data_IF_227310311884
#
_entry.id   IF_227310311884
#
_cell.length_a   1.000
_cell.length_b   1.000
_cell.length_c   1.000
_cell.angle_alpha   90.00
_cell.angle_beta   90.00
_cell.angle_gamma   90.00
#
_symmetry.space_group_name_H-M   'P 1'
#
loop_
_entity.id
_entity.type
_entity.pdbx_description
1 polymer ?
#
# COMPACT_ATOMS: atom_id res chain seq x y z
N UNK A 1 9.19 -4.15 -13.44
CA UNK A 1 8.81 -5.90 -12.24
C UNK A 1 9.83 -6.45 -11.83
N UNK A 2 10.42 -6.16 -9.98
CA UNK A 2 11.36 -6.93 -9.68
C UNK A 2 10.17 -8.02 -8.44
N UNK A 3 10.68 -9.38 -8.77
CA UNK A 3 9.90 -10.37 -7.93
C UNK A 3 11.04 -11.10 -7.06
N UNK A 4 10.59 -10.56 -5.39
CA UNK A 4 11.82 -11.00 -4.34
C UNK A 4 10.85 -12.44 -3.98
N UNK A 5 11.59 -13.36 -3.59
CA UNK A 5 11.59 -14.59 -2.48
C UNK A 5 12.56 -14.88 -1.54
N UNK A 6 12.12 -15.78 -0.51
CA UNK A 6 13.26 -15.99 0.53
C UNK A 6 14.25 -17.19 -0.17
N UNK A 7 13.61 -18.01 -1.43
CA UNK A 7 14.74 -19.11 -2.28
C UNK A 7 14.18 -18.22 -4.07
N UNK A 8 14.98 -19.11 -4.93
CA UNK A 8 15.51 -18.78 -6.29
C UNK A 8 14.19 -19.61 -6.72
N UNK A 9 14.04 -20.37 -6.82
CA UNK A 9 12.58 -21.80 -6.99
C UNK A 9 11.47 -20.42 -7.02
N UNK A 10 10.75 -19.59 -5.52
CA UNK A 10 9.72 -19.05 -5.55
C UNK A 10 9.73 -17.68 -6.41
N UNK A 11 10.84 -17.77 -6.35
CA UNK A 11 10.96 -16.26 -7.06
C UNK A 11 10.80 -16.70 -9.02
N UNK A 12 11.62 -17.49 -8.97
CA UNK A 12 11.00 -18.11 -10.31
C UNK A 12 9.86 -18.14 -10.31
N UNK A 13 9.01 -18.78 -10.27
CA UNK A 13 7.73 -19.66 -9.97
C UNK A 13 6.87 -18.12 -10.23
N UNK A 14 7.12 -17.26 -9.18
CA UNK A 14 6.34 -16.05 -8.91
C UNK A 14 6.75 -15.20 -10.01
N UNK A 15 7.65 -15.00 -10.71
CA UNK A 15 8.15 -14.18 -12.37
C UNK A 15 7.84 -14.67 -13.06
N UNK A 16 7.25 -15.97 -12.91
CA UNK A 16 7.24 -17.21 -14.19
C UNK A 16 5.09 -16.34 -14.66
N UNK A 17 4.96 -16.01 -13.70
CA UNK A 17 3.00 -15.57 -13.40
C UNK A 17 3.00 -14.56 -13.82
N UNK A 18 4.41 -13.47 -13.68
CA UNK A 18 3.91 -11.79 -14.28
C UNK A 18 4.93 -12.27 -15.89
N UNK A 19 5.56 -12.84 -15.89
CA UNK A 19 5.70 -13.45 -17.42
C UNK A 19 4.70 -13.65 -18.03
N UNK A 20 3.17 -14.67 -17.86
CA UNK A 20 2.20 -15.22 -18.37
C UNK A 20 1.40 -14.12 -18.67
N UNK A 21 1.33 -13.04 -17.68
CA UNK A 21 0.70 -11.74 -17.88
C UNK A 21 1.16 -10.87 -18.27
N UNK A 22 1.96 -11.06 -19.56
CA UNK A 22 2.52 -10.54 -20.49
C UNK A 22 3.91 -9.34 -20.56
N UNK A 23 4.75 -9.49 -19.35
CA UNK A 23 5.74 -8.99 -18.89
C UNK A 23 7.05 -9.54 -19.46
N UNK A 24 7.88 -8.92 -20.09
CA UNK A 24 9.03 -9.73 -20.63
C UNK A 24 10.23 -10.22 -19.33
N UNK A 25 9.94 -11.52 -19.24
CA UNK A 25 11.29 -12.05 -18.29
C UNK A 25 12.79 -11.72 -18.95
N UNK A 26 13.35 -11.54 -17.82
CA UNK A 26 15.03 -10.90 -18.23
C UNK A 26 15.74 -11.48 -17.00
N UNK A 27 16.92 -11.58 -16.88
CA UNK A 27 17.33 -12.53 -15.78
C UNK A 27 18.95 -11.25 -15.91
N UNK A 28 18.48 -10.19 -15.50
CA UNK A 28 19.60 -8.93 -15.04
C UNK A 28 18.93 -7.45 -15.33
N UNK A 29 19.46 -6.75 -14.58
CA UNK A 29 19.09 -5.40 -14.63
C UNK A 29 19.82 -5.07 -15.94
N UNK A 30 21.05 -5.41 -16.77
CA UNK A 30 21.67 -5.10 -18.01
C UNK A 30 20.49 -5.41 -18.96
N UNK A 31 20.25 -6.25 -19.03
CA UNK A 31 19.00 -6.94 -19.95
C UNK A 31 17.54 -6.05 -20.17
N UNK A 32 17.48 -5.26 -19.50
CA UNK A 32 16.27 -4.43 -19.56
C UNK A 32 16.44 -3.21 -20.46
N UNK A 33 15.33 -3.39 -21.76
CA UNK A 33 15.00 -2.53 -22.61
C UNK A 33 13.45 -1.79 -22.35
N UNK A 34 13.31 -0.98 -23.37
CA UNK A 34 11.95 -0.36 -23.57
C UNK A 34 10.77 -1.85 -23.58
N UNK A 35 10.11 -1.76 -22.46
CA UNK A 35 8.58 -1.81 -22.08
C UNK A 35 9.02 -2.72 -20.61
N UNK A 36 7.70 -3.49 -20.42
CA UNK A 36 7.49 -3.85 -19.63
C UNK A 36 8.44 -5.33 -18.98
N UNK A 37 9.39 -5.51 -17.87
CA UNK A 37 9.79 -6.40 -17.61
C UNK A 37 10.00 -6.91 -16.46
N UNK A 38 9.99 -8.68 -16.32
CA UNK A 38 10.05 -8.86 -14.77
C UNK A 38 11.17 -9.39 -14.59
N UNK A 39 11.90 -9.60 -13.55
CA UNK A 39 13.08 -9.94 -12.57
C UNK A 39 12.82 -10.94 -11.43
N UNK A 40 13.07 -12.30 -11.37
CA UNK A 40 13.01 -13.10 -10.21
C UNK A 40 14.13 -13.12 -9.23
N UNK A 41 14.39 -12.61 -8.11
CA UNK A 41 15.55 -12.28 -7.13
C UNK A 41 15.12 -13.41 -6.26
N UNK A 42 15.79 -14.53 -5.82
CA UNK A 42 16.06 -15.43 -4.40
C UNK A 42 16.94 -15.27 -3.76
N UNK A 43 16.31 -15.10 -2.72
CA UNK A 43 17.73 -15.19 -1.12
C UNK A 43 17.98 -13.60 -1.12
N UNK A 44 17.08 -12.99 -0.95
CA UNK A 44 17.05 -11.43 -0.81
C UNK A 44 17.59 -10.39 -1.42
N UNK A 45 17.98 -10.32 -2.18
CA UNK A 45 18.62 -9.00 -3.16
C UNK A 45 18.73 -7.81 -2.93
N UNK A 46 19.11 -7.61 -1.63
CA UNK A 46 19.48 -6.10 -1.26
C UNK A 46 20.22 -5.57 -2.19
N UNK A 47 21.53 -6.48 -2.35
CA UNK A 47 22.65 -5.79 -3.56
C UNK A 47 22.38 -5.11 -5.11
N UNK A 48 21.57 -5.81 -5.42
CA UNK A 48 20.56 -5.93 -6.99
C UNK A 48 19.25 -4.51 -6.94
N UNK A 49 18.88 -4.51 -5.76
CA UNK A 49 18.14 -3.30 -5.33
C UNK A 49 18.92 -1.79 -5.28
N UNK A 50 19.76 -1.99 -4.49
CA UNK A 50 20.71 -0.95 -4.31
C UNK A 50 21.38 -0.42 -5.77
N UNK A 51 21.72 -1.72 -6.37
CA UNK A 51 22.24 -1.25 -7.77
C UNK A 51 20.77 -0.91 -8.90
N UNK A 52 19.66 -1.16 -8.73
CA UNK A 52 18.64 -0.61 -9.17
C UNK A 52 18.35 0.92 -8.75
N UNK A 53 18.36 1.07 -7.75
CA UNK A 53 18.54 2.48 -7.26
C UNK A 53 19.65 3.48 -7.71
N UNK A 54 20.91 2.92 -8.16
CA UNK A 54 21.73 3.47 -8.47
C UNK A 54 22.11 3.88 -9.83
N UNK A 55 21.06 3.06 -10.33
CA UNK A 55 21.23 3.23 -11.96
C UNK A 55 19.65 4.23 -12.00
N UNK A 56 19.00 4.60 -11.53
CA UNK A 56 17.79 5.36 -11.31
C UNK A 56 16.58 4.13 -12.01
N UNK A 57 17.12 3.07 -12.14
CA UNK A 57 15.50 2.38 -12.52
C UNK A 57 14.26 2.30 -12.19
N UNK A 58 12.94 2.35 -12.42
CA UNK A 58 12.51 2.95 -11.83
C UNK A 58 11.07 1.29 -11.88
N UNK A 59 10.91 0.93 -10.88
CA UNK A 59 10.62 -0.88 -10.71
C UNK A 59 9.31 -0.70 -9.36
N UNK A 60 8.59 -1.71 -9.66
CA UNK A 60 7.48 -2.37 -8.85
C UNK A 60 8.07 -3.48 -8.14
N UNK A 61 8.62 -3.69 -7.00
CA UNK A 61 8.84 -4.49 -5.82
C UNK A 61 7.60 -5.27 -5.16
N UNK A 62 7.62 -6.52 -5.95
CA UNK A 62 6.89 -7.54 -5.20
C UNK A 62 7.71 -8.27 -4.54
N UNK A 63 7.41 -8.76 -3.15
CA UNK A 63 7.79 -10.18 -2.35
C UNK A 63 6.87 -11.32 -2.56
N UNK A 64 7.02 -12.29 -2.65
CA UNK A 64 6.27 -13.45 -2.75
C UNK A 64 6.38 -14.38 -1.65
N UNK A 65 5.31 -14.49 -0.76
CA UNK A 65 5.85 -15.51 0.39
C UNK A 65 6.47 -14.65 2.14
N UNK A 66 6.95 -15.47 2.71
CA UNK A 66 7.76 -15.59 4.00
C UNK A 66 8.93 -14.38 3.89
N UNK A 67 9.46 -13.59 5.20
CA UNK A 67 10.60 -12.95 4.71
C UNK A 67 11.57 -13.54 4.34
N UNK A 68 12.32 -12.65 4.17
CA UNK A 68 13.75 -13.31 3.75
C UNK A 68 14.79 -13.32 4.30
N UNK A 69 14.66 -12.70 5.54
CA UNK A 69 15.47 -12.35 6.85
C UNK A 69 16.71 -11.77 6.53
N UNK A 70 16.75 -10.56 5.23
CA UNK A 70 17.69 -10.39 4.66
C UNK A 70 17.25 -8.19 4.77
N UNK A 71 18.56 -8.03 5.97
CA UNK A 71 18.11 -6.39 6.14
C UNK A 71 18.05 -5.69 4.52
N UNK A 72 16.97 -4.61 4.48
CA UNK A 72 17.44 -3.88 3.14
C UNK A 72 16.89 -4.68 2.03
N UNK A 73 16.73 -5.94 1.98
CA UNK A 73 16.25 -7.10 1.01
C UNK A 73 14.81 -6.70 0.62
N UNK A 74 14.32 -7.69 -0.34
CA UNK A 74 12.71 -7.59 -0.78
C UNK A 74 11.87 -7.36 -0.51
N UNK A 75 11.80 -8.10 0.92
CA UNK A 75 10.88 -8.49 1.69
C UNK A 75 10.42 -6.95 2.53
N UNK A 76 11.37 -6.80 2.71
CA UNK A 76 11.41 -5.17 4.04
C UNK A 76 10.62 -4.26 2.92
N UNK A 77 11.50 -4.30 1.79
CA UNK A 77 11.94 -2.78 0.80
C UNK A 77 10.06 -3.08 -0.11
N UNK A 78 9.68 -4.07 -0.06
CA UNK A 78 8.24 -4.39 -0.80
C UNK A 78 7.48 -3.55 -0.76
N UNK A 79 7.18 -3.49 -2.57
CA UNK A 79 5.53 -2.47 -2.72
C UNK A 79 4.44 -3.41 -2.12
N UNK A 80 4.75 -4.11 -2.71
CA UNK A 80 3.69 -5.56 -2.80
C UNK A 80 3.84 -6.97 -1.58
N UNK A 81 3.78 -7.74 -0.65
CA UNK A 81 4.12 -8.72 0.00
C UNK A 81 2.18 -9.67 -0.69
N UNK A 82 2.72 -10.24 -0.84
CA UNK A 82 1.77 -11.47 -1.15
C UNK A 82 1.84 -13.29 -1.12
N UNK A 83 1.44 -13.96 -1.11
CA UNK A 83 1.03 -15.07 -1.38
C UNK A 83 0.83 -15.98 -2.74
N UNK A 84 1.01 -16.93 -2.96
CA UNK A 84 0.68 -17.73 -4.66
C UNK A 84 -0.78 -17.59 -4.37
N UNK A 85 -1.89 -17.43 -4.07
CA UNK A 85 -3.22 -17.66 -4.27
C UNK A 85 -3.49 -15.80 -4.87
N UNK A 86 -2.41 -15.01 -4.40
CA UNK A 86 -2.50 -13.77 -4.70
C UNK A 86 -1.91 -13.19 -6.09
N UNK A 87 -0.79 -13.86 -6.55
CA UNK A 87 0.44 -13.81 -8.04
C UNK A 87 -0.73 -13.33 -9.14
N UNK A 88 -1.74 -14.34 -9.47
CA UNK A 88 -1.92 -13.96 -10.68
C UNK A 88 -3.28 -12.21 -10.53
N UNK A 89 -3.86 -12.11 -9.58
CA UNK A 89 -4.51 -11.35 -9.64
C UNK A 89 -3.70 -9.73 -9.28
N UNK A 90 -2.37 -9.85 -8.76
CA UNK A 90 -1.77 -8.92 -8.63
C UNK A 90 -0.95 -8.64 -9.84
N UNK A 91 -0.41 -9.75 -10.65
CA UNK A 91 0.02 -9.42 -12.50
C UNK A 91 -1.05 -9.25 -13.08
N UNK A 92 -2.43 -9.05 -12.98
CA UNK A 92 -3.33 -8.85 -14.01
C UNK A 92 -3.29 -6.92 -13.35
N UNK A 93 -3.21 -6.75 -12.23
CA UNK A 93 -3.32 -6.02 -11.65
C UNK A 93 -2.78 -4.58 -12.24
N UNK A 94 -1.25 -5.07 -11.85
CA UNK A 94 -0.29 -4.38 -12.11
C UNK A 94 0.08 -3.91 -13.87
N UNK A 95 -0.41 -5.53 -14.51
CA UNK A 95 -0.25 -5.24 -16.36
C UNK A 95 -1.34 -3.86 -16.69
N UNK A 96 -2.90 -4.47 -16.19
CA UNK A 96 -3.42 -3.41 -16.36
C UNK A 96 -3.89 -1.68 -15.84
N UNK A 97 -2.85 -1.29 -15.21
CA UNK A 97 -2.87 -0.01 -15.17
C UNK A 97 -2.49 0.92 -15.62
N UNK A 98 -2.66 1.93 -16.00
CA UNK A 98 -2.74 2.99 -16.53
C UNK A 98 -2.16 4.20 -15.40
N UNK A 99 -3.40 3.63 -14.40
CA UNK A 99 -3.54 4.62 -13.10
C UNK A 99 -2.50 4.22 -11.81
N UNK A 100 -2.17 4.58 -11.10
CA UNK A 100 -2.35 4.88 -9.67
C UNK A 100 -2.95 4.05 -8.61
N UNK A 101 -2.84 3.47 -7.56
CA UNK A 101 -3.80 3.18 -6.66
C UNK A 101 -3.12 3.58 -5.69
N UNK A 102 -4.18 4.51 -4.56
CA UNK A 102 -4.00 4.84 -3.09
C UNK A 102 -4.64 3.85 -2.40
N UNK A 103 -4.32 3.29 -1.80
CA UNK A 103 -5.49 3.02 -0.38
C UNK A 103 -5.51 3.69 0.73
N UNK A 104 -6.51 4.13 0.72
CA UNK A 104 -6.88 4.51 1.69
C UNK A 104 -7.06 3.43 3.31
N UNK A 105 -5.75 3.16 4.36
CA UNK A 105 -6.20 1.77 5.28
C UNK A 105 -6.73 2.18 6.80
N UNK A 106 -7.66 1.74 6.70
CA UNK A 106 -8.22 1.61 8.49
C UNK A 106 -7.37 0.33 9.43
N UNK A 107 -6.56 0.80 10.46
CA UNK A 107 -6.03 0.41 11.32
C UNK A 107 -5.96 0.02 13.00
N UNK A 108 -5.89 -1.10 13.80
CA UNK A 108 -5.82 -1.06 14.91
C UNK A 108 -4.55 -1.04 15.64
N UNK A 109 -4.09 -0.43 16.41
CA UNK A 109 -2.31 -0.24 16.80
C UNK A 109 -2.27 -2.07 18.02
N UNK A 110 -3.33 -2.66 18.57
CA UNK A 110 -3.06 -3.48 19.03
C UNK A 110 -3.17 -4.83 18.56
N UNK A 111 -3.05 -4.54 16.95
CA UNK A 111 -3.17 -5.36 16.11
C UNK A 111 -1.74 -5.48 14.64
N UNK A 112 -0.96 -4.43 15.26
CA UNK A 112 0.12 -4.53 14.58
C UNK A 112 0.12 -3.20 13.47
N UNK A 113 1.15 -2.60 13.13
CA UNK A 113 1.33 -1.27 12.20
C UNK A 113 1.15 -2.42 10.86
N UNK A 114 0.41 -1.84 9.77
CA UNK A 114 0.77 -2.55 8.25
C UNK A 114 2.12 -2.06 7.87
N UNK A 115 2.95 -2.65 7.74
CA UNK A 115 4.47 -2.76 7.14
C UNK A 115 4.65 -2.24 5.79
N UNK A 116 3.46 -2.18 5.11
CA UNK A 116 3.65 -1.51 3.75
C UNK A 116 2.59 -0.27 3.81
N UNK A 117 2.62 0.52 4.94
CA UNK A 117 2.33 2.02 4.60
C UNK A 117 3.16 2.92 4.35
N UNK A 118 2.85 3.72 3.47
CA UNK A 118 3.63 4.80 3.04
C UNK A 118 3.33 6.14 3.77
N UNK A 119 2.32 6.31 4.18
CA UNK A 119 1.48 7.30 5.09
C UNK A 119 1.58 6.37 6.07
N UNK A 120 1.73 7.28 7.58
CA UNK A 120 1.01 6.58 8.40
C UNK A 120 0.74 7.32 9.55
N UNK A 121 -0.52 7.68 10.00
CA UNK A 121 -1.10 8.65 10.67
C UNK A 121 -1.89 8.23 11.96
N UNK A 122 -1.34 8.73 13.21
CA UNK A 122 -2.24 8.19 14.61
C UNK A 122 -2.94 9.07 14.84
N UNK A 123 -4.16 8.59 14.64
CA UNK A 123 -6.06 9.05 14.86
C UNK A 123 -6.06 9.07 16.72
N UNK A 124 -5.21 8.09 17.61
CA UNK A 124 -5.72 8.43 18.88
C UNK A 124 -5.79 9.69 19.41
N UNK A 125 -5.16 11.11 18.67
CA UNK A 125 -5.32 11.99 19.72
C UNK A 125 -6.94 12.89 19.12
N UNK A 126 -7.60 12.33 18.75
CA UNK A 126 -9.14 12.58 18.74
C UNK A 126 -10.03 11.85 19.13
N UNK A 127 -10.94 12.20 20.27
CA UNK A 127 -11.54 11.67 21.20
C UNK A 127 -12.55 10.40 20.60
N UNK A 128 -12.44 9.36 21.56
CA UNK A 128 -12.61 8.05 21.75
C UNK A 128 -14.13 8.19 21.48
N UNK A 129 -14.84 7.44 20.28
CA UNK A 129 -16.43 7.02 20.53
C UNK A 129 -16.72 6.12 21.15
N UNK A 130 -15.95 4.98 21.61
CA UNK A 130 -15.79 4.17 22.84
C UNK A 130 -16.60 4.42 24.14
N UNK A 131 -16.10 5.85 24.75
CA UNK A 131 -16.08 6.15 25.65
C UNK A 131 -17.72 7.00 25.88
N UNK A 132 -18.15 6.62 24.51
CA UNK A 132 -19.96 7.46 24.93
C UNK A 132 -20.57 5.93 24.12
N UNK A 133 -21.04 5.64 25.46
CA UNK A 133 -22.16 4.39 25.28
C UNK A 133 -22.84 4.10 24.31
N UNK A 134 -23.69 5.42 23.61
CA UNK A 134 -23.97 5.22 22.21
C UNK A 134 -23.67 4.79 21.05
N UNK A 135 -22.48 4.73 21.08
CA UNK A 135 -21.53 4.51 19.87
C UNK A 135 -20.70 3.12 19.98
N UNK A 136 -20.64 3.21 21.19
CA UNK A 136 -19.23 2.34 21.87
C UNK A 136 -19.43 0.84 20.72
N UNK A 137 -20.77 -0.02 20.74
CA UNK A 137 -20.48 -1.18 19.83
C UNK A 137 -20.73 -0.66 18.31
N UNK A 138 -21.10 0.50 18.07
CA UNK A 138 -20.82 0.95 16.53
C UNK A 138 -19.54 1.11 15.68
N UNK A 139 -19.66 1.57 14.67
CA UNK A 139 -18.39 1.34 14.02
C UNK A 139 -18.10 2.51 13.36
N UNK A 140 -16.89 2.67 12.83
CA UNK A 140 -16.62 4.14 12.09
C UNK A 140 -17.43 4.22 10.08
N UNK A 141 -18.40 3.00 10.19
CA UNK A 141 -19.12 2.82 9.20
C UNK A 141 -20.72 3.72 9.63
N UNK A 142 -20.69 3.77 10.55
CA UNK A 142 -22.25 3.98 11.66
C UNK A 142 -22.31 5.77 11.29
N UNK A 143 -23.49 6.27 10.96
CA UNK A 143 -23.30 7.61 10.67
C UNK A 143 -23.73 8.51 12.06
N UNK A 144 -23.60 7.47 12.90
CA UNK A 144 -23.97 8.42 14.42
C UNK A 144 -22.03 8.39 14.87
N UNK A 145 -20.92 7.60 14.58
CA UNK A 145 -19.73 7.83 14.88
C UNK A 145 -19.26 8.19 13.91
N UNK A 146 -19.39 8.35 12.68
CA UNK A 146 -19.27 9.49 11.70
C UNK A 146 -19.21 11.11 11.91
N UNK A 147 -20.45 11.60 12.33
CA UNK A 147 -20.81 12.38 12.56
C UNK A 147 -20.29 12.71 14.04
N UNK A 148 -19.75 11.85 14.59
CA UNK A 148 -19.09 12.10 15.83
C UNK A 148 -18.07 12.64 16.05
N UNK A 149 -16.92 11.80 15.18
CA UNK A 149 -15.60 12.07 14.80
C UNK A 149 -15.33 13.28 14.22
N UNK A 150 -16.32 13.36 13.00
CA UNK A 150 -16.04 14.68 12.04
C UNK A 150 -16.91 15.78 12.62
N UNK A 151 -17.12 16.09 14.03
CA UNK A 151 -17.29 16.83 14.58
C UNK A 151 -16.19 17.50 15.35
N UNK A 152 -15.27 16.94 15.26
CA UNK A 152 -13.96 17.24 15.72
C UNK A 152 -13.30 18.49 14.94
N UNK A 153 -12.72 19.85 14.63
CA UNK A 153 -12.21 20.46 13.85
C UNK A 153 -10.80 19.69 14.10
N UNK A 154 -10.18 19.31 14.84
CA UNK A 154 -8.34 18.07 14.12
C UNK A 154 -8.94 17.28 13.36
N UNK A 155 -9.91 16.46 12.93
CA UNK A 155 -10.24 15.68 12.57
C UNK A 155 -10.55 16.03 10.52
N UNK A 156 -11.15 17.28 10.50
CA UNK A 156 -11.08 17.80 9.65
C UNK A 156 -9.78 18.81 8.84
N UNK A 157 -9.01 19.21 9.62
CA UNK A 157 -7.93 19.66 9.44
C UNK A 157 -6.91 18.71 9.01
N UNK A 158 -6.88 17.44 9.75
CA UNK A 158 -6.06 16.56 9.26
C UNK A 158 -6.75 15.79 8.19
N UNK A 159 -7.62 16.03 7.21
CA UNK A 159 -7.94 15.43 6.26
C UNK A 159 -7.74 16.40 4.98
N UNK A 160 -7.74 17.43 5.76
CA UNK A 160 -7.40 18.79 4.35
C UNK A 160 -5.76 18.67 4.65
N UNK A 161 -5.08 18.82 4.87
CA UNK A 161 -3.70 18.49 5.20
C UNK A 161 -3.41 17.10 4.25
N UNK A 162 -4.06 16.14 5.00
CA UNK A 162 -3.59 14.59 4.30
C UNK A 162 -4.07 14.83 2.63
N UNK A 163 -4.92 15.55 2.63
CA UNK A 163 -5.56 14.66 1.33
C UNK A 163 -4.54 16.30 0.21
N UNK A 164 -4.04 17.20 0.69
CA UNK A 164 -2.93 18.40 -0.25
C UNK A 164 -1.52 17.04 -0.27
N UNK A 165 -1.29 16.88 0.85
CA UNK A 165 0.15 16.27 1.09
C UNK A 165 -0.20 15.03 0.52
N UNK A 166 -0.89 13.83 -0.16
CA UNK A 166 -1.38 12.92 -0.89
C UNK A 166 -1.17 13.27 -2.34
N UNK A 167 -2.08 14.44 -2.69
CA UNK A 167 -1.88 15.33 -4.24
C UNK A 167 -0.38 15.70 -4.81
N UNK A 168 0.19 16.43 -3.49
CA UNK A 168 1.60 16.47 -3.65
C UNK A 168 2.56 15.53 -3.96
N UNK A 169 2.20 14.30 -3.32
CA UNK A 169 3.39 12.98 -3.37
C UNK A 169 3.02 12.39 -4.26
N UNK A 170 1.59 12.24 -5.04
CA UNK A 170 1.18 11.39 -6.09
C UNK A 170 2.29 11.06 -7.13
N UNK A 171 2.72 12.38 -8.04
CA UNK A 171 2.94 12.80 -9.35
C UNK A 171 4.81 12.53 -8.64
N UNK A 172 5.35 12.38 -7.27
CA UNK A 172 6.79 12.21 -7.32
C UNK A 172 6.97 10.35 -7.03
N UNK A 173 5.44 10.26 -6.66
CA UNK A 173 5.68 8.41 -6.35
C UNK A 173 5.52 8.25 -8.26
N UNK A 174 4.85 8.43 -8.69
CA UNK A 174 5.19 7.91 -10.30
C UNK A 174 6.35 7.98 -10.65
N UNK A 175 6.89 9.21 -10.91
CA UNK A 175 8.35 9.10 -11.43
C UNK A 175 9.18 8.34 -10.44
N UNK A 176 9.05 7.84 -9.58
CA UNK A 176 10.15 6.78 -8.44
C UNK A 176 9.16 5.29 -9.00
N UNK A 177 8.03 5.06 -10.01
CA UNK A 177 7.63 4.13 -10.55
C UNK A 177 6.62 3.39 -8.95
N UNK A 178 6.51 4.00 -8.06
CA UNK A 178 5.41 3.58 -7.26
C UNK A 178 4.11 4.09 -7.58
N UNK A 179 3.36 2.52 -8.26
CA UNK A 179 2.10 2.75 -8.33
C UNK A 179 1.00 2.11 -7.78
N UNK A 180 1.43 2.35 -6.40
CA UNK A 180 0.55 1.72 -5.11
C UNK A 180 1.14 2.88 -3.98
N UNK A 181 0.52 3.57 -3.50
CA UNK A 181 0.58 4.06 -2.40
C UNK A 181 -0.56 3.76 -0.95
N UNK A 182 -0.10 3.29 0.29
CA UNK A 182 -0.94 3.13 1.38
C UNK A 182 -0.63 4.25 2.11
N UNK A 183 -2.08 5.06 2.25
CA UNK A 183 -2.07 5.82 3.48
C UNK A 183 -3.09 5.72 4.62
N UNK A 184 -2.04 5.30 5.69
CA UNK A 184 -2.48 4.02 6.86
C UNK A 184 -3.15 4.77 7.80
N UNK A 185 -4.50 4.70 8.35
CA UNK A 185 -4.97 5.81 9.60
C UNK A 185 -5.06 4.83 10.88
N UNK A 186 -4.32 4.91 12.39
CA UNK A 186 -4.72 3.76 13.03
C UNK A 186 -5.23 4.20 14.45
N UNK A 187 -5.74 3.92 15.26
CA UNK A 187 -6.72 4.16 16.49
C UNK A 187 -6.04 2.73 17.03
N UNK A 188 -6.98 2.74 18.37
CA UNK A 188 -6.66 1.89 19.35
C UNK A 188 -7.38 0.54 18.98
N UNK A 189 -8.04 0.49 17.75
CA UNK A 189 -8.50 -0.90 18.01
C UNK A 189 -9.04 -1.15 16.51
N UNK A 190 -9.24 -0.46 15.72
CA UNK A 190 -9.01 -0.19 14.30
C UNK A 190 -10.56 0.33 14.07
N UNK A 191 -11.88 0.71 14.79
CA UNK A 191 -13.20 -0.20 14.76
C UNK A 191 -13.86 1.92 14.11
N UNK A 192 -13.41 2.77 15.12
CA UNK A 192 -13.92 3.85 15.20
C UNK A 192 -12.71 5.11 14.06
N UNK A 193 -12.07 5.41 14.96
CA UNK A 193 -11.33 6.98 14.21
C UNK A 193 -10.45 6.91 12.60
N UNK A 194 -9.93 5.81 13.16
CA UNK A 194 -9.26 4.99 12.17
C UNK A 194 -10.00 4.66 10.65
N UNK A 195 -11.58 4.13 10.81
CA UNK A 195 -12.34 3.89 9.60
C UNK A 195 -12.96 5.46 9.63
N UNK A 196 -13.39 6.00 10.20
CA UNK A 196 -13.95 7.37 9.74
C UNK A 196 -13.32 8.23 8.76
N UNK A 197 -11.79 8.24 9.22
CA UNK A 197 -10.70 8.91 8.76
C UNK A 197 -10.35 8.09 7.03
N UNK A 198 -9.64 7.12 7.16
CA UNK A 198 -9.71 6.23 5.99
C UNK A 198 -11.00 6.82 4.79
N UNK A 199 -11.78 6.63 5.67
CA UNK A 199 -13.24 6.34 4.28
C UNK A 199 -13.30 7.67 3.67
N UNK A 200 -13.52 8.81 4.65
CA UNK A 200 -13.47 10.23 4.48
C UNK A 200 -12.27 10.97 3.46
N UNK A 201 -11.02 10.26 3.60
CA UNK A 201 -10.17 10.94 2.90
C UNK A 201 -10.20 9.87 1.08
N UNK A 202 -10.78 8.65 1.43
CA UNK A 202 -10.59 7.97 0.33
C UNK A 202 -11.92 8.87 -0.96
N UNK A 203 -12.94 9.22 0.04
CA UNK A 203 -13.80 9.93 -0.73
C UNK A 203 -13.41 11.11 -1.28
N UNK A 204 -12.55 11.88 -0.48
CA UNK A 204 -12.10 13.48 -1.31
C UNK A 204 -10.96 12.98 -2.19
N UNK A 205 -9.96 12.21 -2.11
CA UNK A 205 -9.32 11.68 -2.99
C UNK A 205 -10.12 11.40 -4.43
N UNK A 206 -10.99 10.37 -4.17
CA UNK A 206 -11.63 10.26 -5.22
C UNK A 206 -12.34 11.07 -5.88
N UNK A 207 -12.94 12.18 -5.71
CA UNK A 207 -13.66 13.87 -5.71
C UNK A 207 -12.47 14.63 -6.82
N UNK A 208 -11.46 14.63 -6.35
CA UNK A 208 -9.83 15.53 -6.52
C UNK A 208 -9.27 14.87 -7.66
N UNK A 209 -9.20 13.62 -7.69
CA UNK A 209 -7.71 12.94 -8.54
C UNK A 209 -8.41 12.25 -9.85
N UNK A 210 -8.35 12.82 -10.54
CA UNK A 210 -8.98 12.44 -11.89
C UNK A 210 -7.93 11.10 -12.49
N UNK A 211 -6.71 11.11 -12.13
CA UNK A 211 -6.03 9.74 -12.85
C UNK A 211 -5.40 9.02 -12.00
N UNK A 212 -6.07 8.96 -10.41
CA UNK A 212 -5.48 7.62 -9.66
C UNK A 212 -7.03 6.70 -8.84
N UNK A 213 -6.69 5.80 -8.99
CA UNK A 213 -7.92 4.78 -8.60
C UNK A 213 -7.29 4.84 -7.11
N UNK A 214 -8.83 4.95 -6.26
CA UNK A 214 -9.24 4.78 -5.03
C UNK A 214 -9.44 3.92 -4.22
N UNK A 215 -9.36 3.48 -3.07
CA UNK A 215 -9.58 2.48 -2.41
C UNK A 215 -9.59 2.44 -1.17
N UNK A 216 -10.88 2.26 -0.30
CA UNK A 216 -10.86 1.95 1.26
C UNK A 216 -10.86 0.67 1.79
N UNK A 217 -9.90 0.35 2.78
CA UNK A 217 -9.76 -0.65 3.56
C UNK A 217 -9.93 -0.83 4.65
N UNK A 218 -10.92 -1.68 5.76
CA UNK A 218 -10.42 -1.97 6.92
C UNK A 218 -9.77 -3.60 7.26
N UNK A 219 -8.68 -3.08 7.95
CA UNK A 219 -8.23 -4.21 8.30
C UNK A 219 -8.86 -5.06 9.42
N UNK A 220 -9.10 -4.22 10.24
CA UNK A 220 -9.70 -4.73 11.63
C UNK A 220 -11.16 -4.80 11.85
N UNK A 221 -11.54 -4.61 11.32
CA UNK A 221 -13.11 -4.59 11.26
C UNK A 221 -13.88 -5.71 9.78
N UNK A 222 -14.60 -6.80 9.97
CA UNK A 222 -15.09 -7.84 9.13
C UNK A 222 -16.85 -6.93 8.07
#
# INVERSE_FOLDING_TARGET
>A
MIVGAATPERADEAAATFEAAGFRRIESLEALGDGDAVLGVGGGGAELLREADRLGIKYVLVHDGPPDGQAGGTHERAHHRIDVPQRAALAKHVRSRERQLVTCLAFGYKNGVPPDAGLLIDARFLDNPYWVPELRDQTGRDAAVVQYVMSQPQARRLLDDMQRIVHDLLPLYEERGHMHVVVAFGCTGGQHRSVVLAAELAERLQGAEKNVDVEFVTRDID
#
